data_IF_290441236110
#
_entry.id   IF_290441236110
#
_cell.length_a   1.000
_cell.length_b   1.000
_cell.length_c   1.000
_cell.angle_alpha   90.00
_cell.angle_beta   90.00
_cell.angle_gamma   90.00
#
_symmetry.space_group_name_H-M   'P 1'
#
loop_
_entity.id
_entity.type
_entity.pdbx_description
1 polymer ?
#
# COMPACT_ATOMS: atom_id res chain seq x y z
N UNK A 1 4.67 39.92 -17.75
CA UNK A 1 3.43 39.47 -17.09
C UNK A 1 3.94 37.95 -15.73
N UNK A 2 3.57 38.37 -15.01
CA UNK A 2 4.07 37.72 -13.85
C UNK A 2 3.22 36.73 -12.78
N UNK A 3 3.61 35.24 -12.29
CA UNK A 3 2.24 34.49 -11.98
C UNK A 3 2.37 33.53 -12.48
N UNK A 4 3.24 32.53 -13.09
CA UNK A 4 2.98 30.87 -12.20
C UNK A 4 4.00 30.12 -12.15
N UNK A 5 4.20 30.57 -10.13
CA UNK A 5 5.23 29.84 -9.67
C UNK A 5 4.85 29.38 -8.13
N UNK A 6 3.77 28.77 -8.09
CA UNK A 6 2.91 28.47 -7.10
C UNK A 6 2.37 26.69 -7.27
N UNK A 7 2.92 25.94 -7.99
CA UNK A 7 2.19 24.32 -7.74
C UNK A 7 3.11 23.08 -7.69
N UNK A 8 4.42 23.54 -7.65
CA UNK A 8 5.39 22.03 -7.21
C UNK A 8 6.14 22.16 -5.79
N UNK A 9 5.66 22.87 -4.99
CA UNK A 9 6.21 22.78 -3.67
C UNK A 9 5.41 21.61 -2.84
N UNK A 10 4.31 21.55 -3.30
CA UNK A 10 3.36 20.76 -2.37
C UNK A 10 3.74 19.08 -2.27
N UNK A 11 4.42 18.48 -3.40
CA UNK A 11 4.40 17.20 -3.84
C UNK A 11 5.86 17.06 -2.58
N UNK A 12 6.70 17.69 -2.31
CA UNK A 12 8.19 17.40 -1.72
C UNK A 12 7.56 17.27 -0.33
N UNK A 13 6.95 17.96 0.67
CA UNK A 13 6.42 17.65 1.97
C UNK A 13 6.31 16.09 2.40
N UNK A 14 5.82 15.49 1.81
CA UNK A 14 5.17 13.96 2.04
C UNK A 14 6.87 13.28 2.69
N UNK A 15 7.45 13.28 1.37
CA UNK A 15 8.82 12.37 1.10
C UNK A 15 9.39 12.85 2.25
N UNK A 16 9.40 14.08 2.71
CA UNK A 16 10.32 14.52 4.04
C UNK A 16 10.02 14.29 5.15
N UNK A 17 8.61 13.69 5.47
CA UNK A 17 8.40 13.38 6.97
C UNK A 17 8.83 12.19 7.43
N UNK A 18 8.77 10.87 6.48
CA UNK A 18 9.58 9.54 6.39
C UNK A 18 11.14 9.08 7.21
N UNK A 19 11.67 10.07 6.79
CA UNK A 19 13.58 10.24 7.02
C UNK A 19 13.35 10.46 8.50
N UNK A 20 12.81 11.69 8.98
CA UNK A 20 13.27 11.99 10.61
C UNK A 20 13.14 10.92 11.76
N UNK A 21 12.49 10.02 11.25
CA UNK A 21 12.00 8.83 11.99
C UNK A 21 13.17 7.39 11.85
N UNK A 22 13.91 7.31 11.18
CA UNK A 22 14.87 6.34 11.07
C UNK A 22 14.04 5.11 9.94
N UNK A 23 12.72 5.53 9.58
CA UNK A 23 12.27 4.25 8.79
C UNK A 23 12.62 4.60 7.24
N UNK A 24 12.90 3.43 6.78
CA UNK A 24 13.21 3.35 5.01
C UNK A 24 11.78 3.09 4.17
N UNK A 25 11.58 3.29 2.96
CA UNK A 25 10.72 2.85 2.27
C UNK A 25 10.66 1.86 2.10
N UNK A 26 10.02 1.12 1.90
CA UNK A 26 9.88 -0.34 0.96
C UNK A 26 9.05 -0.12 -0.32
N UNK A 27 8.50 0.50 -0.41
CA UNK A 27 7.58 0.90 -1.21
C UNK A 27 8.24 2.05 -2.23
N UNK A 28 8.52 2.18 -3.26
CA UNK A 28 9.08 3.40 -4.32
C UNK A 28 8.46 4.42 -4.95
N UNK A 29 7.06 4.57 -5.07
CA UNK A 29 6.44 5.28 -5.01
C UNK A 29 5.47 4.92 -7.14
N UNK A 30 5.96 4.00 -7.15
CA UNK A 30 6.24 4.00 -8.93
C UNK A 30 5.89 2.79 -9.36
N UNK A 31 6.30 1.66 -8.98
CA UNK A 31 6.35 0.10 -9.40
C UNK A 31 6.16 -0.97 -8.19
N UNK A 32 6.01 -2.34 -8.36
CA UNK A 32 6.31 -3.17 -7.76
C UNK A 32 8.17 -3.52 -7.36
N UNK A 33 8.85 -3.07 -7.91
CA UNK A 33 10.29 -3.38 -7.88
C UNK A 33 10.34 -3.78 -5.82
N UNK A 34 11.09 -4.73 -6.15
CA UNK A 34 11.38 -5.43 -4.21
C UNK A 34 10.00 -6.31 -4.21
N UNK A 35 9.20 -6.53 -5.25
CA UNK A 35 7.66 -7.46 -4.40
C UNK A 35 7.64 -8.44 -5.12
N UNK A 36 6.77 -9.44 -4.66
CA UNK A 36 6.98 -10.33 -5.20
C UNK A 36 4.90 -11.10 -5.29
N UNK A 37 4.36 -12.03 -6.17
CA UNK A 37 3.63 -12.49 -5.91
C UNK A 37 3.60 -13.80 -5.96
N UNK A 38 2.88 -15.00 -5.25
CA UNK A 38 2.90 -16.33 -5.21
C UNK A 38 2.12 -16.79 -6.37
N UNK A 39 0.87 -16.74 -6.67
CA UNK A 39 -0.52 -17.43 -6.78
C UNK A 39 -1.49 -16.20 -7.49
N UNK A 40 -1.06 -14.66 -7.24
CA UNK A 40 -1.93 -13.82 -7.65
C UNK A 40 -2.39 -13.73 -9.25
N UNK A 41 -3.49 -13.52 -9.86
CA UNK A 41 -3.62 -13.53 -11.55
C UNK A 41 -3.26 -12.03 -11.82
N UNK A 42 -2.88 -11.91 -12.95
CA UNK A 42 -2.57 -10.79 -13.55
C UNK A 42 -3.39 -9.60 -13.51
N UNK A 43 -3.31 -8.34 -12.79
CA UNK A 43 -3.84 -7.32 -12.07
C UNK A 43 -4.49 -7.33 -10.97
N UNK A 44 -4.01 -8.17 -10.51
CA UNK A 44 -4.72 -8.19 -8.87
C UNK A 44 -3.79 -6.99 -8.35
N UNK A 45 -2.61 -6.86 -8.51
CA UNK A 45 -1.98 -6.11 -7.73
C UNK A 45 -0.75 -5.05 -8.93
N UNK A 46 -1.56 -3.70 -8.56
CA UNK A 46 -0.79 -2.93 -9.35
C UNK A 46 -0.45 -1.38 -8.96
N UNK A 47 0.39 -0.53 -9.26
CA UNK A 47 0.34 1.21 -8.97
C UNK A 47 -0.38 1.74 -9.45
N UNK A 48 -1.45 2.25 -8.97
CA UNK A 48 -2.10 3.53 -9.48
C UNK A 48 -1.78 4.82 -8.92
N UNK A 49 -2.00 5.72 -9.96
CA UNK A 49 -1.33 6.48 -8.18
C UNK A 49 -0.37 7.29 -7.78
N UNK A 50 0.13 6.13 -8.02
CA UNK A 50 1.46 6.12 -6.81
C UNK A 50 1.12 5.66 -5.56
N UNK A 51 0.02 4.65 -5.64
CA UNK A 51 -0.62 3.83 -4.84
C UNK A 51 -0.85 2.61 -5.31
N UNK A 52 -0.19 1.37 -3.73
CA UNK A 52 -0.60 -0.38 -4.64
C UNK A 52 -1.67 -0.08 -3.94
N UNK A 53 -2.08 -1.03 -5.25
CA UNK A 53 -3.71 -0.75 -6.02
C UNK A 53 -4.40 -2.55 -5.55
N UNK A 54 -4.64 -2.96 -4.91
CA UNK A 54 -5.49 -4.65 -4.86
C UNK A 54 -6.90 -4.67 -5.50
N UNK A 55 -6.80 -5.26 -6.75
CA UNK A 55 -8.44 -5.42 -7.32
C UNK A 55 -8.06 -7.02 -7.74
N UNK A 56 -8.93 -7.85 -6.72
CA UNK A 56 -8.53 -9.69 -7.56
C UNK A 56 -10.25 -9.50 -8.45
N UNK A 57 -9.34 -10.35 -9.68
CA UNK A 57 -10.24 -10.43 -10.39
C UNK A 57 -11.28 -11.69 -9.72
N UNK A 58 -12.11 -11.85 -9.35
CA UNK A 58 -12.84 -12.59 -8.76
C UNK A 58 -12.40 -13.38 -7.08
N UNK A 59 -12.96 -14.98 -6.75
CA UNK A 59 -12.82 -15.38 -5.80
C UNK A 59 -11.47 -16.02 -6.11
N UNK A 60 -10.17 -16.26 -5.81
CA UNK A 60 -9.44 -17.15 -6.04
C UNK A 60 -9.11 -17.95 -4.81
N UNK A 61 -8.34 -19.30 -5.22
CA UNK A 61 -8.04 -19.83 -4.06
C UNK A 61 -6.33 -19.83 -4.20
N UNK A 62 -6.09 -20.25 -3.29
CA UNK A 62 -4.40 -19.63 -2.82
C UNK A 62 -3.76 -18.84 -2.43
N UNK A 63 -2.15 -18.44 -2.53
CA UNK A 63 -1.70 -17.53 -1.74
C UNK A 63 -1.60 -16.19 -3.18
N UNK A 64 -2.69 -15.15 -3.17
CA UNK A 64 -2.83 -14.23 -3.74
C UNK A 64 -2.30 -12.65 -3.06
N UNK A 65 -1.42 -12.91 -1.54
CA UNK A 65 -0.87 -11.90 -1.29
C UNK A 65 0.39 -11.00 -2.19
N UNK A 66 0.49 -9.80 -1.71
CA UNK A 66 1.77 -8.95 -2.17
C UNK A 66 2.83 -9.72 -1.87
N UNK A 67 3.85 -9.95 -1.41
CA UNK A 67 5.36 -10.07 -0.47
C UNK A 67 6.35 -9.39 -0.70
N UNK A 68 7.17 -8.76 0.32
CA UNK A 68 8.28 -8.55 -0.12
C UNK A 68 9.59 -9.71 -0.80
N UNK A 69 10.32 -9.10 -1.67
CA UNK A 69 11.70 -9.90 -1.69
C UNK A 69 12.46 -10.43 -0.54
N UNK A 70 12.52 -9.41 0.23
CA UNK A 70 13.08 -9.01 1.41
C UNK A 70 12.52 -9.98 2.77
N UNK A 71 12.95 -10.51 3.21
CA UNK A 71 12.32 -10.76 4.69
C UNK A 71 13.12 -9.63 5.64
N UNK A 72 12.24 -9.92 6.69
CA UNK A 72 12.56 -8.55 7.96
C UNK A 72 12.53 -9.49 9.09
N UNK A 73 12.81 -9.15 10.39
CA UNK A 73 12.86 -10.20 11.65
C UNK A 73 11.96 -9.60 12.55
N UNK A 74 12.32 -8.83 13.30
CA UNK A 74 12.06 -7.33 14.32
C UNK A 74 11.75 -6.30 13.34
N UNK A 75 10.57 -5.52 13.42
CA UNK A 75 9.86 -4.45 12.45
C UNK A 75 9.59 -3.65 12.76
N UNK A 76 9.49 -2.20 12.78
CA UNK A 76 7.88 -1.25 12.43
C UNK A 76 7.89 -0.82 11.57
N UNK A 77 6.57 -1.22 11.20
CA UNK A 77 5.83 -1.00 10.19
C UNK A 77 5.10 0.25 10.08
N UNK A 78 4.93 1.63 9.34
CA UNK A 78 4.46 2.26 9.28
C UNK A 78 3.27 2.47 7.50
N UNK A 79 2.34 2.82 7.76
CA UNK A 79 1.42 2.21 6.17
C UNK A 79 0.45 3.20 6.72
N UNK A 80 0.26 3.86 5.17
CA UNK A 80 -1.47 4.47 5.24
C UNK A 80 -2.32 3.14 3.99
N UNK A 81 -3.31 2.94 4.38
CA UNK A 81 -4.11 2.04 3.94
C UNK A 81 -5.44 2.38 3.59
N UNK A 82 -6.51 2.12 2.56
CA UNK A 82 -7.92 2.24 2.73
C UNK A 82 -8.95 0.73 1.93
N UNK A 83 -9.91 0.94 2.57
CA UNK A 83 -10.37 -0.05 0.94
C UNK A 83 -11.48 0.89 0.23
N UNK A 84 -11.39 0.25 -1.07
CA UNK A 84 -12.17 0.97 -2.06
C UNK A 84 -13.36 1.48 -1.80
N UNK A 85 -14.51 0.28 -1.34
CA UNK A 85 -15.74 0.42 -0.99
C UNK A 85 -16.18 0.12 0.70
N UNK A 86 -16.91 0.92 0.93
CA UNK A 86 -17.75 0.89 2.17
C UNK A 86 -19.29 1.18 2.26
N UNK A 87 -19.93 0.46 3.04
CA UNK A 87 -19.33 -0.57 4.23
C UNK A 87 -19.14 -1.79 3.27
N UNK A 88 -18.36 -2.44 3.39
CA UNK A 88 -17.82 -3.95 3.47
C UNK A 88 -17.26 -4.54 4.53
N UNK A 89 -18.25 -5.27 5.01
CA UNK A 89 -18.06 -6.52 5.93
C UNK A 89 -17.52 -7.18 5.77
N UNK A 90 -16.72 -7.79 5.58
CA UNK A 90 -15.51 -8.83 5.48
C UNK A 90 -16.10 -10.49 6.82
N UNK A 91 -17.31 -11.10 5.37
CA UNK A 91 -18.02 -12.22 6.55
C UNK A 91 -16.94 -13.11 6.99
N UNK A 92 -15.38 -13.18 6.60
CA UNK A 92 -14.68 -13.89 7.51
C UNK A 92 -12.96 -13.58 8.70
N UNK A 93 -14.02 -11.83 8.33
CA UNK A 93 -12.94 -11.69 9.87
C UNK A 93 -14.00 -11.57 11.20
N UNK A 94 -13.49 -12.51 12.02
CA UNK A 94 -14.00 -12.22 13.38
C UNK A 94 -13.74 -10.77 13.71
N UNK A 95 -15.44 -10.66 14.37
CA UNK A 95 -15.77 -8.88 14.89
C UNK A 95 -15.53 -9.44 16.27
N UNK A 96 -14.03 -9.08 17.12
CA UNK A 96 -14.20 -8.85 18.05
C UNK A 96 -14.42 -7.68 18.90
N UNK A 97 -15.63 -8.00 19.60
CA UNK A 97 -17.04 -7.21 20.55
C UNK A 97 -16.14 -7.03 21.81
N UNK A 98 -16.70 -5.27 22.27
CA UNK A 98 -15.68 -4.73 23.31
C UNK A 98 -15.84 -5.74 24.54
N UNK A 99 -16.50 -6.37 24.76
CA UNK A 99 -16.05 -7.92 25.77
C UNK A 99 -15.01 -8.67 25.52
N UNK A 100 -14.53 -8.96 24.75
CA UNK A 100 -13.25 -9.83 24.08
C UNK A 100 -13.77 -10.64 23.22
#
# INVERSE_FOLDING_TARGET
MIRFLFLFAIVCIATLRAEEAGFVSIFNGKDLSGWMTREAMEGDWKVVDGVIDCDPQGEGKGDRNLWTLKEYGDFELFIDWRIKETPFTNPKARVILPDG
#
